data_IF_420422351625
#
_entry.id   IF_420422351625
#
_cell.length_a   1.000
_cell.length_b   1.000
_cell.length_c   1.000
_cell.angle_alpha   90.00
_cell.angle_beta   90.00
_cell.angle_gamma   90.00
#
_symmetry.space_group_name_H-M   'P 1'
#
loop_
_entity.id
_entity.type
_entity.pdbx_description
1 polymer ?
#
# COMPACT_ATOMS: atom_id res chain seq x y z
N UNK A 1 8.04 -28.92 -26.55
CA UNK A 1 6.48 -28.10 -26.33
C UNK A 1 5.42 -28.53 -25.66
N UNK A 2 4.28 -29.62 -26.30
CA UNK A 2 3.33 -29.48 -25.44
C UNK A 2 3.31 -30.04 -24.05
N UNK A 3 4.63 -31.20 -24.09
CA UNK A 3 4.52 -32.13 -22.62
C UNK A 3 5.53 -31.39 -22.12
N UNK A 4 5.84 -30.05 -22.12
CA UNK A 4 6.61 -29.00 -20.92
C UNK A 4 5.49 -28.31 -20.49
N UNK A 5 4.26 -28.26 -21.31
CA UNK A 5 3.13 -27.39 -20.39
C UNK A 5 2.58 -28.32 -19.75
N UNK A 6 2.53 -30.12 -19.92
CA UNK A 6 1.69 -30.86 -19.28
C UNK A 6 2.63 -30.90 -17.85
N UNK A 7 4.13 -31.04 -18.12
CA UNK A 7 4.70 -31.28 -16.91
C UNK A 7 4.68 -30.11 -15.81
N UNK A 8 4.28 -29.24 -16.36
CA UNK A 8 4.27 -27.44 -15.20
C UNK A 8 2.59 -28.11 -15.00
N UNK A 9 1.66 -28.58 -15.78
CA UNK A 9 0.79 -28.29 -15.26
C UNK A 9 0.56 -29.51 -13.98
N UNK A 10 1.23 -30.49 -14.40
CA UNK A 10 1.29 -31.86 -13.41
C UNK A 10 1.89 -31.44 -12.10
N UNK A 11 3.12 -30.53 -12.50
CA UNK A 11 3.69 -29.79 -10.88
C UNK A 11 2.37 -28.93 -9.96
N UNK A 12 1.45 -28.50 -10.84
CA UNK A 12 0.72 -27.32 -10.38
C UNK A 12 -0.34 -28.10 -9.30
N UNK A 13 -0.72 -29.00 -10.46
CA UNK A 13 -1.99 -29.94 -9.86
C UNK A 13 -1.04 -30.88 -8.08
N UNK A 14 -0.29 -31.34 -8.33
CA UNK A 14 0.52 -31.71 -7.34
C UNK A 14 0.77 -31.07 -6.39
N UNK A 15 1.32 -29.88 -6.64
CA UNK A 15 0.91 -28.82 -5.52
C UNK A 15 -0.28 -28.77 -4.73
N UNK A 16 -1.17 -28.43 -5.18
CA UNK A 16 -2.35 -28.03 -4.93
C UNK A 16 -2.76 -29.16 -4.11
N UNK A 17 -2.47 -30.69 -5.01
CA UNK A 17 -3.00 -31.52 -4.51
C UNK A 17 -2.23 -32.20 -2.79
N UNK A 18 -0.83 -31.95 -2.48
CA UNK A 18 -0.24 -31.84 -1.69
C UNK A 18 -0.80 -30.76 -0.36
N UNK A 19 -0.95 -29.55 -0.57
CA UNK A 19 -1.47 -28.23 0.50
C UNK A 19 -3.15 -29.01 0.31
N UNK A 20 -4.14 -29.94 -0.19
CA UNK A 20 -5.52 -30.14 0.20
C UNK A 20 -5.54 -31.43 1.14
N UNK A 21 -4.23 -32.07 0.68
CA UNK A 21 -4.26 -33.18 1.73
C UNK A 21 -3.21 -33.17 2.48
N UNK A 22 -2.37 -32.16 3.19
CA UNK A 22 -2.13 -31.62 4.36
C UNK A 22 -3.41 -30.83 5.40
N UNK A 23 -3.97 -29.97 4.72
CA UNK A 23 -5.30 -29.49 5.84
C UNK A 23 -6.37 -30.74 5.76
N UNK A 24 -6.48 -31.70 4.91
CA UNK A 24 -7.23 -32.79 5.44
C UNK A 24 -6.95 -34.03 6.20
N UNK A 25 -5.72 -34.16 6.29
CA UNK A 25 -5.04 -34.46 7.03
C UNK A 25 -5.14 -34.19 8.85
N UNK A 26 -4.71 -32.68 8.62
CA UNK A 26 -4.98 -31.69 9.94
C UNK A 26 -6.17 -31.67 10.22
N UNK A 27 -7.24 -31.43 9.21
CA UNK A 27 -8.37 -31.44 9.77
C UNK A 27 -9.08 -33.35 10.21
N UNK A 28 -8.58 -34.10 10.00
CA UNK A 28 -8.96 -35.21 10.65
C UNK A 28 -8.28 -35.72 12.05
N UNK A 29 -7.12 -35.32 11.69
CA UNK A 29 -6.25 -35.79 13.18
C UNK A 29 -6.75 -34.66 14.02
N UNK A 30 -6.89 -33.12 13.80
CA UNK A 30 -7.53 -32.28 15.12
C UNK A 30 -8.78 -33.00 15.69
N UNK A 31 -8.45 -32.87 17.41
CA UNK A 31 -9.42 -32.81 18.49
C UNK A 31 -10.69 -31.61 18.08
N UNK A 32 -10.97 -31.78 17.34
CA UNK A 32 -12.26 -30.49 17.28
C UNK A 32 -13.14 -30.23 18.10
N UNK A 33 -12.51 -29.17 19.47
CA UNK A 33 -13.32 -28.58 20.46
C UNK A 33 -14.06 -26.65 20.36
N UNK A 34 -15.40 -27.25 20.01
CA UNK A 34 -15.73 -26.15 19.82
C UNK A 34 -16.45 -25.13 20.69
N UNK A 35 -16.06 -24.07 21.57
CA UNK A 35 -16.08 -23.12 22.38
C UNK A 35 -16.52 -21.70 21.65
N UNK A 36 -17.75 -21.15 22.53
CA UNK A 36 -17.90 -19.77 21.70
C UNK A 36 -16.77 -18.91 22.05
N UNK A 37 -15.66 -18.92 23.29
CA UNK A 37 -14.64 -17.88 23.68
C UNK A 37 -13.84 -18.90 22.91
N UNK A 38 -13.70 -19.52 22.03
CA UNK A 38 -12.66 -19.91 20.74
C UNK A 38 -12.94 -19.30 19.45
N UNK A 39 -14.33 -18.76 19.34
CA UNK A 39 -14.85 -18.47 18.14
C UNK A 39 -14.85 -16.88 18.08
N UNK A 40 -14.82 -15.94 19.12
CA UNK A 40 -14.73 -14.48 19.25
C UNK A 40 -13.19 -14.14 18.76
N UNK A 41 -13.26 -12.65 18.16
CA UNK A 41 -12.08 -12.18 17.83
C UNK A 41 -11.34 -11.95 18.93
N UNK A 42 -9.94 -11.87 19.14
CA UNK A 42 -8.93 -11.21 19.65
C UNK A 42 -8.83 -9.86 20.15
N UNK A 43 -9.11 -9.22 21.43
CA UNK A 43 -9.03 -7.99 21.87
C UNK A 43 -8.21 -7.79 23.13
N UNK A 44 -6.83 -8.69 22.96
CA UNK A 44 -6.41 -8.19 24.34
C UNK A 44 -6.77 -9.09 25.95
N UNK A 45 -7.89 -9.78 25.46
CA UNK A 45 -9.13 -11.03 26.47
C UNK A 45 -10.23 -9.91 26.98
N UNK A 46 -10.51 -8.69 26.53
CA UNK A 46 -11.66 -7.98 26.62
C UNK A 46 -12.58 -8.64 25.69
N UNK A 47 -13.96 -8.26 25.91
CA UNK A 47 -14.80 -8.69 24.51
C UNK A 47 -14.57 -7.25 23.75
N UNK A 48 -14.90 -7.96 22.21
CA UNK A 48 -14.49 -6.58 20.95
C UNK A 48 -16.00 -6.11 20.97
N UNK A 49 -15.24 -4.62 21.02
CA UNK A 49 -16.68 -3.54 21.36
C UNK A 49 -16.69 -2.80 19.79
N UNK A 50 -17.42 -2.37 19.55
CA UNK A 50 -17.28 -1.24 18.05
C UNK A 50 -17.99 -1.43 17.07
N UNK A 51 -17.82 -0.98 16.23
CA UNK A 51 -18.20 -0.79 14.56
C UNK A 51 -16.52 -1.74 13.07
N UNK A 52 -16.36 -2.12 13.18
CA UNK A 52 -15.41 -3.33 12.34
C UNK A 52 -15.09 -2.02 11.25
N UNK A 53 -16.02 -1.28 10.75
CA UNK A 53 -15.94 -0.37 9.64
C UNK A 53 -14.75 0.34 9.52
N UNK A 54 -13.12 0.39 9.52
CA UNK A 54 -12.86 1.71 9.49
C UNK A 54 -12.17 2.47 8.34
N UNK A 55 -11.94 3.38 8.13
CA UNK A 55 -11.63 4.05 6.74
C UNK A 55 -9.91 3.77 6.63
N UNK A 56 -9.92 2.72 5.86
CA UNK A 56 -8.47 2.61 5.65
C UNK A 56 -7.93 3.59 4.64
N UNK A 57 -6.61 3.74 4.78
CA UNK A 57 -5.81 4.69 4.24
C UNK A 57 -5.84 4.86 2.66
N UNK A 58 -6.04 5.96 2.01
CA UNK A 58 -5.70 5.89 0.36
C UNK A 58 -4.68 5.82 0.05
N UNK A 59 -3.33 5.59 1.01
CA UNK A 59 -1.97 5.22 0.30
C UNK A 59 -1.84 3.75 -0.44
N UNK A 60 -3.05 2.97 0.42
CA UNK A 60 -2.35 1.36 -0.45
C UNK A 60 -3.10 1.70 -1.69
N UNK A 61 -4.09 2.43 -2.17
CA UNK A 61 -4.55 2.61 -3.47
C UNK A 61 -3.49 3.34 -4.04
N UNK A 62 -2.93 4.20 -3.81
CA UNK A 62 -1.96 4.71 -4.41
C UNK A 62 -0.57 4.12 -4.60
N UNK A 63 0.00 3.34 -4.00
CA UNK A 63 0.77 2.42 -4.33
C UNK A 63 0.47 1.15 -5.11
N UNK A 64 -0.59 0.47 -4.79
CA UNK A 64 -1.08 -0.54 -5.65
C UNK A 64 -1.22 0.34 -7.46
N UNK A 65 -1.62 0.96 -7.52
CA UNK A 65 -2.13 2.19 -9.06
C UNK A 65 -0.65 2.21 -9.27
N UNK A 66 -0.16 2.72 -8.51
CA UNK A 66 1.54 2.24 -8.97
C UNK A 66 2.64 1.04 -10.02
N UNK A 67 2.05 0.39 -8.80
CA UNK A 67 2.55 -1.23 -9.13
C UNK A 67 1.97 -1.53 -10.51
N UNK A 68 0.30 -1.19 -10.73
CA UNK A 68 -0.73 -2.20 -11.71
C UNK A 68 0.38 -0.98 -13.18
N UNK A 69 0.38 0.40 -12.85
CA UNK A 69 1.36 1.14 -14.02
C UNK A 69 2.61 0.28 -14.85
N UNK A 70 3.28 0.26 -13.41
CA UNK A 70 4.78 -0.59 -13.78
C UNK A 70 5.09 -2.25 -14.08
N UNK A 71 3.56 -2.80 -14.30
CA UNK A 71 3.63 -3.78 -14.19
C UNK A 71 3.33 -3.91 -15.88
N UNK A 72 1.90 -3.25 -16.15
CA UNK A 72 1.87 -3.04 -18.14
C UNK A 72 3.03 -2.68 -18.68
N UNK A 73 3.59 -1.58 -17.76
CA UNK A 73 4.81 -1.43 -18.31
C UNK A 73 5.93 -2.21 -19.11
N UNK A 74 6.04 -3.24 -17.99
CA UNK A 74 7.21 -4.38 -17.98
C UNK A 74 6.57 -5.20 -19.09
N UNK A 75 5.16 -5.54 -19.44
CA UNK A 75 4.39 -6.14 -20.65
C UNK A 75 5.02 -5.76 -21.79
N UNK A 76 5.41 -4.07 -21.70
CA UNK A 76 5.99 -3.11 -22.98
C UNK A 76 7.34 -3.70 -23.26
N UNK A 77 8.53 -4.14 -22.05
CA UNK A 77 9.68 -4.05 -22.08
C UNK A 77 9.90 -5.56 -22.54
N UNK A 78 9.12 -6.81 -22.44
CA UNK A 78 9.28 -7.65 -23.18
C UNK A 78 9.49 -8.46 -24.31
N UNK A 79 8.27 -7.77 -24.96
CA UNK A 79 8.24 -8.18 -26.44
C UNK A 79 9.74 -7.42 -26.94
N UNK A 80 9.78 -6.16 -27.04
CA UNK A 80 10.85 -5.52 -26.95
C UNK A 80 12.22 -6.46 -26.80
N UNK A 81 12.24 -6.34 -26.01
CA UNK A 81 13.98 -7.04 -25.40
C UNK A 81 13.93 -8.22 -26.02
N UNK A 82 12.93 -9.37 -26.39
CA UNK A 82 13.49 -10.49 -26.99
C UNK A 82 13.59 -9.77 -28.49
N UNK A 83 13.32 -9.18 -29.28
CA UNK A 83 12.98 -8.73 -30.50
C UNK A 83 14.04 -7.68 -30.73
N UNK A 84 14.94 -7.23 -29.78
CA UNK A 84 16.06 -6.31 -29.88
C UNK A 84 17.07 -6.20 -30.91
N UNK A 85 17.51 -7.63 -31.03
CA UNK A 85 18.29 -7.80 -31.74
C UNK A 85 18.41 -7.88 -33.32
N UNK A 86 16.86 -7.75 -33.85
CA UNK A 86 16.59 -7.37 -35.36
C UNK A 86 16.42 -6.34 -35.64
N UNK A 87 16.23 -5.18 -34.51
CA UNK A 87 15.56 -3.98 -34.80
C UNK A 87 16.71 -2.94 -34.70
N UNK A 88 17.57 -3.02 -33.95
CA UNK A 88 18.80 -2.74 -33.12
C UNK A 88 18.88 -1.29 -32.73
N UNK A 89 19.49 -0.13 -32.92
CA UNK A 89 19.75 1.10 -32.54
C UNK A 89 18.44 1.90 -32.27
N UNK A 90 17.46 2.00 -33.47
CA UNK A 90 16.28 2.77 -33.20
C UNK A 90 15.27 2.25 -32.04
N UNK A 91 15.36 1.24 -31.98
CA UNK A 91 14.19 0.22 -30.84
C UNK A 91 15.34 0.79 -30.14
N UNK A 92 16.28 0.52 -29.41
CA UNK A 92 17.00 1.03 -28.43
C UNK A 92 16.31 2.65 -27.97
N UNK A 93 16.71 3.42 -28.31
CA UNK A 93 16.46 4.87 -28.62
C UNK A 93 15.12 5.00 -27.93
N UNK A 94 14.32 4.20 -28.93
CA UNK A 94 13.27 4.44 -28.41
C UNK A 94 12.36 3.75 -27.06
N UNK A 95 13.14 2.70 -26.92
CA UNK A 95 13.06 2.24 -25.37
C UNK A 95 13.66 2.96 -24.04
N UNK A 96 14.67 3.68 -24.72
CA UNK A 96 15.39 4.98 -23.52
C UNK A 96 14.66 5.73 -23.26
N UNK A 97 14.16 6.58 -24.64
CA UNK A 97 12.60 7.54 -24.01
C UNK A 97 11.62 6.79 -23.59
N UNK A 98 11.32 5.79 -23.22
CA UNK A 98 10.07 5.20 -23.06
C UNK A 98 10.32 5.17 -21.00
N UNK A 99 11.14 4.27 -21.26
CA UNK A 99 11.52 4.28 -19.80
C UNK A 99 12.39 5.49 -18.73
N UNK A 100 12.98 6.76 -19.93
CA UNK A 100 12.71 8.17 -19.58
C UNK A 100 11.56 8.60 -18.81
N UNK A 101 10.61 8.38 -19.68
CA UNK A 101 9.17 9.13 -19.31
C UNK A 101 8.42 8.28 -18.22
N UNK A 102 8.80 7.41 -17.89
CA UNK A 102 8.66 6.14 -16.71
C UNK A 102 9.55 6.59 -15.64
N UNK A 103 10.26 7.01 -15.49
CA UNK A 103 11.38 7.45 -14.33
C UNK A 103 11.22 8.85 -13.69
N UNK A 104 10.74 9.59 -14.64
CA UNK A 104 10.32 10.96 -14.24
C UNK A 104 8.49 11.03 -14.01
N UNK A 105 7.60 9.97 -14.06
CA UNK A 105 6.35 9.75 -13.55
C UNK A 105 6.63 9.71 -12.46
N UNK A 106 7.45 8.39 -12.34
CA UNK A 106 7.74 8.20 -10.64
C UNK A 106 8.90 8.86 -9.75
N UNK A 107 9.41 9.73 -10.20
CA UNK A 107 10.32 10.90 -9.69
C UNK A 107 9.11 12.20 -9.53
N UNK A 108 8.20 12.49 -10.15
CA UNK A 108 7.35 13.51 -9.75
C UNK A 108 6.34 12.90 -8.29
N UNK A 109 5.62 11.55 -8.79
CA UNK A 109 5.16 11.10 -7.35
C UNK A 109 5.99 11.38 -6.12
N UNK A 110 7.00 10.40 -6.54
CA UNK A 110 7.98 10.68 -5.04
C UNK A 110 8.12 11.89 -4.57
N UNK A 111 8.33 12.71 -5.20
CA UNK A 111 8.92 14.31 -5.04
C UNK A 111 7.68 14.71 -4.45
N UNK A 112 5.99 14.45 -4.78
CA UNK A 112 4.97 14.60 -4.24
C UNK A 112 4.46 14.30 -2.84
N UNK A 113 5.75 13.54 -2.56
CA UNK A 113 5.38 12.78 -1.38
C UNK A 113 4.53 11.29 -1.39
N UNK A 114 3.28 11.28 -2.17
CA UNK A 114 2.47 10.23 -2.37
C UNK A 114 2.92 8.63 -1.63
N UNK A 115 3.73 8.76 -2.01
CA UNK A 115 4.87 7.45 -1.73
C UNK A 115 4.99 7.18 0.25
N UNK A 116 5.12 8.39 0.62
CA UNK A 116 5.10 9.05 2.42
C UNK A 116 4.22 8.04 3.32
N UNK A 117 4.97 7.60 4.01
CA UNK A 117 4.02 6.20 4.84
C UNK A 117 3.55 7.56 6.31
N UNK A 118 3.76 8.72 6.59
CA UNK A 118 4.08 9.83 7.12
C UNK A 118 3.66 11.01 6.59
N UNK A 119 2.32 11.57 6.04
CA UNK A 119 2.77 12.45 5.75
C UNK A 119 3.16 14.02 6.95
N UNK A 120 3.90 14.79 6.84
CA UNK A 120 3.63 16.37 7.66
C UNK A 120 2.12 16.52 7.90
N UNK A 121 1.85 16.17 8.83
CA UNK A 121 0.61 17.15 8.88
C UNK A 121 1.19 18.66 9.36
N UNK A 122 0.42 19.87 8.47
CA UNK A 122 0.80 21.01 8.25
C UNK A 122 0.23 20.98 9.55
N UNK A 123 1.04 22.06 10.70
CA UNK A 123 1.29 22.81 11.76
C UNK A 123 0.30 24.19 11.94
N UNK A 124 -1.15 23.91 12.00
CA UNK A 124 -1.80 25.07 11.99
C UNK A 124 -1.34 25.81 13.05
N UNK A 125 -1.34 27.05 12.36
CA UNK A 125 -0.67 28.24 13.06
C UNK A 125 -1.30 28.74 14.81
N UNK A 126 -0.54 28.40 14.97
CA UNK A 126 -0.29 28.75 16.60
C UNK A 126 -0.65 30.65 16.96
N UNK A 127 -2.48 30.13 17.01
CA UNK A 127 -2.76 31.67 17.43
C UNK A 127 -3.33 32.28 18.68
N UNK A 128 -2.51 31.48 19.54
CA UNK A 128 -2.39 31.32 21.07
C UNK A 128 -1.67 32.84 21.28
N UNK A 129 -0.16 33.22 20.37
CA UNK A 129 0.21 33.93 20.79
C UNK A 129 -1.40 35.80 20.20
N UNK A 130 -1.40 35.10 19.45
CA UNK A 130 -2.68 36.51 19.27
C UNK A 130 -3.73 36.49 20.34
N UNK A 131 -3.82 35.25 20.61
CA UNK A 131 -4.83 35.36 21.90
C UNK A 131 -4.20 36.11 23.21
N UNK A 132 -3.29 35.63 23.56
CA UNK A 132 -2.54 36.21 24.78
C UNK A 132 -2.05 37.79 24.31
N UNK A 133 -1.74 37.74 23.57
CA UNK A 133 -1.16 39.45 23.41
C UNK A 133 -2.57 40.31 23.42
N UNK A 134 -3.66 39.81 22.96
CA UNK A 134 -4.91 40.76 23.28
C UNK A 134 -5.61 39.96 24.53
N UNK A 135 -5.71 39.57 25.42
CA UNK A 135 -6.06 39.19 27.07
C UNK A 135 -4.41 40.42 27.50
N UNK A 136 -3.39 40.30 26.91
CA UNK A 136 -2.41 41.26 27.79
C UNK A 136 -3.07 43.10 27.73
N UNK A 137 -3.16 43.29 26.34
CA UNK A 137 -3.66 44.61 25.74
C UNK A 137 -4.92 45.11 26.59
N UNK A 138 -6.22 44.19 26.78
CA UNK A 138 -6.99 43.97 27.92
C UNK A 138 -6.88 44.48 29.32
N UNK A 139 -6.26 43.47 29.56
CA UNK A 139 -5.65 44.08 31.18
C UNK A 139 -4.86 45.38 30.90
N UNK A 140 -4.36 45.44 30.44
CA UNK A 140 -3.42 46.48 30.84
C UNK A 140 -4.37 48.19 30.36
N UNK A 141 -5.08 48.07 29.34
CA UNK A 141 -6.92 49.08 29.19
C UNK A 141 -7.19 49.13 30.16
N UNK A 142 -7.76 47.90 31.22
CA UNK A 142 -8.32 47.79 32.51
C UNK A 142 -7.93 48.66 33.79
N UNK A 143 -6.83 48.35 34.01
CA UNK A 143 -5.52 49.17 35.24
C UNK A 143 -5.58 50.43 34.66
N UNK A 144 -5.42 50.66 33.68
CA UNK A 144 -5.39 52.08 33.26
C UNK A 144 -6.58 53.32 33.30
N UNK A 145 -7.94 52.17 33.50
CA UNK A 145 -9.50 52.93 33.51
C UNK A 145 -9.59 52.75 35.19
N UNK A 146 -8.72 52.61 35.87
CA UNK A 146 -8.80 52.42 37.68
C UNK A 146 -8.10 53.59 38.46
N UNK A 147 -7.36 54.36 37.34
CA UNK A 147 -6.35 55.15 38.15
C UNK A 147 -7.27 56.67 37.59
#
# INVERSE_FOLDING_TARGET
>A
MLFDFANIFIFLVAGIVFILLNILISSVAQTRLFTQEKSIAYECGEEPIGDTRIKFNTRFYVIALIFLIFDVETVFLFPWAVVYREIGMLAFVEMLIFILILLVGLAYVWAKGDLEWVRKIQSVPNDNNDLESRNVSSSALEVQRQS
#
